data_IF_965775436232
#
_entry.id   IF_965775436232
#
_cell.length_a   1.000
_cell.length_b   1.000
_cell.length_c   1.000
_cell.angle_alpha   90.00
_cell.angle_beta   90.00
_cell.angle_gamma   90.00
#
_symmetry.space_group_name_H-M   'P 1'
#
loop_
_entity.id
_entity.type
_entity.pdbx_description
1 polymer ?
#
# COMPACT_ATOMS: atom_id res chain seq x y z
N UNK A 1 18.56 9.20 28.27
CA UNK A 1 17.12 10.27 27.12
C UNK A 1 17.27 9.79 25.89
N UNK A 2 16.68 8.99 24.97
CA UNK A 2 16.57 7.89 24.87
C UNK A 2 16.45 8.24 22.88
N UNK A 3 18.21 8.85 22.74
CA UNK A 3 18.18 9.43 20.90
C UNK A 3 18.45 8.65 19.92
N UNK A 4 18.20 7.04 20.39
CA UNK A 4 18.79 5.97 19.28
C UNK A 4 17.15 5.73 18.89
N UNK A 5 16.55 5.46 19.64
CA UNK A 5 15.33 4.91 19.09
C UNK A 5 14.07 5.69 18.21
N UNK A 6 14.77 7.09 17.78
CA UNK A 6 13.82 7.76 17.11
C UNK A 6 14.95 7.70 15.20
N UNK A 7 16.20 7.64 14.91
CA UNK A 7 16.63 7.44 13.88
C UNK A 7 16.06 5.98 13.76
N UNK A 8 16.15 4.51 13.97
CA UNK A 8 15.72 3.45 13.98
C UNK A 8 15.03 3.31 12.98
N UNK A 9 13.77 3.85 13.76
CA UNK A 9 12.29 4.41 12.81
C UNK A 9 12.23 5.31 11.80
N UNK A 10 12.93 5.82 11.79
CA UNK A 10 12.98 6.74 10.72
C UNK A 10 13.49 5.83 8.79
N UNK A 11 15.11 5.43 9.55
CA UNK A 11 15.47 4.41 8.55
C UNK A 11 14.46 3.34 8.25
N UNK A 12 13.51 3.01 9.24
CA UNK A 12 12.56 1.57 8.60
C UNK A 12 11.40 1.90 7.67
N UNK A 13 11.70 3.35 7.35
CA UNK A 13 10.33 3.78 6.84
C UNK A 13 10.78 4.71 5.62
N UNK A 14 12.01 5.60 5.09
CA UNK A 14 12.44 6.14 4.04
C UNK A 14 12.53 5.52 3.29
N UNK A 15 12.48 4.56 2.58
CA UNK A 15 11.95 4.22 1.49
C UNK A 15 10.52 4.79 1.03
N UNK A 16 9.54 4.39 1.80
CA UNK A 16 8.01 4.24 1.55
C UNK A 16 8.36 6.30 1.16
N UNK A 17 8.79 7.03 1.78
CA UNK A 17 8.62 8.49 1.25
C UNK A 17 9.09 8.66 0.07
N UNK A 18 10.01 7.72 -0.87
CA UNK A 18 10.41 7.20 -2.22
C UNK A 18 9.63 7.05 -3.22
N UNK A 19 7.91 6.71 -2.40
CA UNK A 19 7.03 5.81 -3.24
C UNK A 19 6.23 6.86 -3.62
N UNK A 20 5.81 6.54 -4.78
CA UNK A 20 4.73 7.48 -5.98
C UNK A 20 2.91 7.62 -5.26
N UNK A 21 3.25 6.95 -4.17
CA UNK A 21 1.89 7.30 -3.60
C UNK A 21 1.60 8.42 -2.25
N UNK A 22 3.51 8.90 -2.19
CA UNK A 22 3.30 10.25 -1.20
C UNK A 22 2.51 11.15 -2.05
N UNK A 23 2.18 12.11 -1.80
CA UNK A 23 1.36 13.10 -2.27
C UNK A 23 -0.13 12.91 -3.04
N UNK A 24 -0.51 11.49 -2.79
CA UNK A 24 -1.94 10.99 -3.86
C UNK A 24 -2.43 9.73 -2.50
N UNK A 25 -2.56 10.66 -1.34
CA UNK A 25 -3.03 9.73 -0.57
C UNK A 25 -4.57 9.45 -0.63
N UNK A 26 -5.15 10.12 -1.29
CA UNK A 26 -7.03 10.20 -1.60
C UNK A 26 -7.04 9.19 -2.98
N UNK A 27 -6.47 8.50 -3.50
CA UNK A 27 -5.74 7.75 -4.48
C UNK A 27 -5.38 6.22 -3.92
N UNK A 28 -4.67 6.58 -2.96
CA UNK A 28 -4.27 4.76 -3.03
C UNK A 28 -4.98 4.59 -1.40
N UNK A 29 -5.81 5.15 -0.67
CA UNK A 29 -6.46 4.73 0.43
C UNK A 29 -7.40 5.68 0.13
N UNK A 30 -8.54 5.08 0.04
CA UNK A 30 -10.51 5.36 -0.14
C UNK A 30 -11.06 4.76 1.13
N UNK A 31 -11.74 5.61 1.69
CA UNK A 31 -12.23 5.71 2.72
C UNK A 31 -13.74 5.07 2.59
N UNK A 32 -14.37 4.29 3.59
CA UNK A 32 -15.25 3.65 3.74
C UNK A 32 -17.03 4.15 2.90
N UNK A 33 -16.66 5.45 3.21
CA UNK A 33 -17.70 6.73 2.71
C UNK A 33 -17.88 6.42 1.23
N UNK A 34 -16.60 6.33 0.36
CA UNK A 34 -16.78 6.24 -1.01
C UNK A 34 -17.62 5.46 -1.63
N UNK A 35 -17.90 6.44 -2.79
CA UNK A 35 -18.81 5.26 -3.81
C UNK A 35 -18.11 4.25 -4.62
N UNK A 36 -18.94 3.13 -4.42
CA UNK A 36 -18.29 1.44 -5.22
C UNK A 36 -17.32 2.07 -6.25
N UNK A 37 -18.12 2.86 -7.06
CA UNK A 37 -17.41 2.86 -8.87
C UNK A 37 -16.19 3.74 -8.53
N UNK A 38 -16.54 4.93 -7.59
CA UNK A 38 -15.20 5.59 -7.75
C UNK A 38 -13.97 5.08 -6.95
N UNK A 39 -14.55 4.27 -5.87
CA UNK A 39 -13.31 3.79 -5.14
C UNK A 39 -12.31 2.88 -6.32
N UNK A 40 -12.89 2.01 -6.96
CA UNK A 40 -12.57 0.89 -8.12
C UNK A 40 -11.75 1.96 -9.13
N UNK A 41 -12.27 3.49 -9.74
CA UNK A 41 -11.54 3.93 -10.49
C UNK A 41 -10.10 4.55 -9.87
N UNK A 42 -10.41 5.09 -8.71
CA UNK A 42 -8.94 5.41 -7.84
C UNK A 42 -8.08 4.02 -7.65
N UNK A 43 -8.25 3.12 -7.52
CA UNK A 43 -7.67 1.71 -7.18
C UNK A 43 -7.17 1.48 -8.53
N UNK A 44 -7.81 1.74 -9.60
CA UNK A 44 -6.90 1.46 -10.93
C UNK A 44 -5.88 2.15 -11.09
N UNK A 45 -6.24 3.91 -10.92
CA UNK A 45 -5.15 4.89 -11.22
C UNK A 45 -3.85 4.65 -9.83
N UNK A 46 -4.08 4.07 -8.95
CA UNK A 46 -3.16 3.91 -7.76
C UNK A 46 -2.46 2.65 -8.79
N UNK A 47 -3.09 1.68 -8.61
CA UNK A 47 -2.18 0.66 -9.46
C UNK A 47 -1.35 0.96 -10.71
N UNK A 48 -1.90 1.75 -11.46
CA UNK A 48 -0.89 2.64 -12.78
C UNK A 48 0.25 3.16 -11.95
N UNK A 49 -0.21 4.21 -11.41
CA UNK A 49 0.95 4.91 -10.39
C UNK A 49 1.84 4.14 -10.14
N UNK A 50 1.48 3.41 -8.77
CA UNK A 50 2.44 1.82 -8.39
C UNK A 50 3.45 1.19 -9.93
N UNK A 51 2.58 0.78 -10.79
CA UNK A 51 3.97 0.25 -11.34
C UNK A 51 5.40 0.95 -12.00
N UNK A 52 5.17 2.32 -11.70
CA UNK A 52 6.44 3.15 -11.81
C UNK A 52 7.22 3.42 -11.05
N UNK A 53 6.80 2.95 -9.80
CA UNK A 53 7.19 3.49 -8.06
C UNK A 53 8.22 2.40 -7.57
N UNK A 54 9.09 3.44 -7.98
CA UNK A 54 10.66 3.19 -7.53
C UNK A 54 10.92 1.63 -6.50
N UNK A 55 9.97 2.03 -5.33
CA UNK A 55 9.64 1.02 -4.42
C UNK A 55 8.75 0.22 -4.06
N UNK A 56 8.33 -0.56 -5.30
CA UNK A 56 7.27 -1.13 -5.57
C UNK A 56 7.33 -2.60 -4.90
N UNK A 57 8.55 -3.41 -5.60
CA UNK A 57 8.90 -4.36 -4.46
C UNK A 57 9.31 -4.42 -2.77
N UNK A 58 9.40 -3.60 -2.59
CA UNK A 58 10.01 -3.25 -1.47
C UNK A 58 8.58 -2.98 -0.80
N UNK A 59 7.56 -2.35 -1.10
CA UNK A 59 6.43 -2.03 -0.28
C UNK A 59 4.99 -3.33 -0.85
N UNK A 60 5.67 -4.16 -1.66
CA UNK A 60 4.91 -5.38 -2.12
C UNK A 60 5.03 -5.97 -1.27
N UNK A 61 6.24 -6.14 -0.78
CA UNK A 61 6.75 -7.57 0.43
C UNK A 61 5.97 -6.62 1.77
N UNK A 62 6.46 -5.70 1.93
CA UNK A 62 6.28 -5.09 3.41
C UNK A 62 4.63 -5.17 3.51
N UNK A 63 3.78 -5.06 2.78
CA UNK A 63 2.33 -4.65 2.90
C UNK A 63 1.66 -6.38 2.98
N UNK A 64 2.58 -6.99 2.21
CA UNK A 64 1.80 -9.15 2.19
C UNK A 64 2.76 -9.84 4.26
N UNK A 65 3.85 -8.72 4.08
CA UNK A 65 4.36 -9.53 5.66
C UNK A 65 3.48 -8.51 6.71
N UNK A 66 3.24 -7.46 6.40
CA UNK A 66 2.46 -7.02 7.99
C UNK A 66 0.75 -7.01 7.95
N UNK A 67 0.51 -7.34 6.30
CA UNK A 67 -1.14 -8.01 6.07
C UNK A 67 -1.48 -6.32 6.52
N UNK A 68 -1.35 -5.72 5.44
CA UNK A 68 -1.72 -4.41 5.30
C UNK A 68 -2.94 -4.55 5.02
N UNK A 69 -4.49 -3.93 5.81
CA UNK A 69 -6.18 -4.04 5.68
C UNK A 69 -6.39 -2.87 4.34
N UNK A 70 -5.85 -1.94 4.38
CA UNK A 70 -6.44 -0.72 3.56
C UNK A 70 -5.61 -0.40 2.35
N UNK A 71 -6.14 0.17 1.68
CA UNK A 71 -5.61 0.80 0.47
C UNK A 71 -5.09 -0.31 -0.76
N UNK A 72 -4.40 0.52 -1.93
CA UNK A 72 -3.23 -0.08 -2.71
C UNK A 72 -1.75 0.00 -2.20
N UNK A 73 -1.40 -1.22 -1.78
CA UNK A 73 0.44 -1.44 -1.62
C UNK A 73 0.81 -1.66 -2.29
N UNK A 74 1.95 -1.45 -3.42
CA UNK A 74 3.32 -2.71 -4.61
C UNK A 74 2.30 -2.76 -5.57
N UNK A 75 1.31 -2.40 -5.84
CA UNK A 75 0.68 -1.96 -7.19
C UNK A 75 -0.51 -3.04 -6.63
N UNK A 76 -0.93 -3.13 -5.42
CA UNK A 76 -2.40 -4.84 -5.05
C UNK A 76 -3.11 -3.89 -4.36
N UNK A 77 -4.42 -4.08 -4.98
CA UNK A 77 -5.73 -3.83 -3.79
C UNK A 77 -5.58 -4.77 -2.05
N UNK A 78 -5.97 -5.00 -1.32
CA UNK A 78 -6.69 -5.44 -0.29
C UNK A 78 -7.36 -6.71 -0.97
N UNK A 79 -7.97 -7.18 -1.39
CA UNK A 79 -8.61 -8.21 -2.37
C UNK A 79 -7.33 -8.91 -3.02
N UNK A 80 -6.57 -8.35 -4.17
CA UNK A 80 -5.20 -9.25 -4.31
C UNK A 80 -4.32 -9.50 -3.49
N UNK A 81 -3.83 -8.70 -2.59
CA UNK A 81 -3.00 -9.42 -1.24
C UNK A 81 -3.60 -10.56 -0.58
N UNK A 82 -5.14 -10.70 -0.22
CA UNK A 82 -5.72 -11.47 0.07
C UNK A 82 -5.58 -12.80 -0.50
N UNK A 83 -5.98 -12.95 -2.11
CA UNK A 83 -5.46 -13.46 -2.79
C UNK A 83 -4.21 -14.37 -2.92
N UNK A 84 -3.10 -13.35 -3.32
CA UNK A 84 -1.67 -14.42 -3.25
C UNK A 84 -1.28 -14.60 -1.95
N UNK A 85 -1.83 -14.46 -0.80
CA UNK A 85 -2.02 -14.53 0.80
C UNK A 85 -2.63 -15.88 0.68
N UNK A 86 -2.97 -16.31 0.22
CA UNK A 86 -3.72 -17.74 -0.08
C UNK A 86 -5.22 -17.87 1.23
N UNK A 87 -6.01 -16.59 1.29
CA UNK A 87 -6.50 -16.85 2.69
C UNK A 87 -7.99 -16.52 1.89
N UNK A 88 -8.43 -16.43 0.70
CA UNK A 88 -9.12 -16.66 -0.25
C UNK A 88 -9.47 -18.69 0.16
N UNK A 89 -9.98 -19.22 0.78
CA UNK A 89 -10.65 -20.79 0.89
C UNK A 89 -11.35 -20.17 -0.30
N UNK A 90 -11.24 -21.01 -1.95
CA UNK A 90 -11.77 -20.64 -2.64
C UNK A 90 -12.84 -21.79 -2.44
N UNK A 91 -14.41 -22.07 -1.84
CA UNK A 91 -15.44 -23.00 -2.16
C UNK A 91 -16.76 -22.24 -1.50
#
# INVERSE_FOLDING_TARGET
>A
MNETASTAVHDRWAWADRGNCVGHQDLFYNDDHDLKGERRKNEELAKQLCQTCPVLERCRRYAVEERELYGVWGGMTELERHKMAGRLRTG
#
